data_IF_497101912837
#
_entry.id   IF_497101912837
#
_cell.length_a   1.000
_cell.length_b   1.000
_cell.length_c   1.000
_cell.angle_alpha   90.00
_cell.angle_beta   90.00
_cell.angle_gamma   90.00
#
_symmetry.space_group_name_H-M   'P 1'
#
loop_
_entity.id
_entity.type
_entity.pdbx_description
1 polymer ?
#
# COMPACT_ATOMS: atom_id res chain seq x y z
N UNK A 1 6.41 -6.86 15.75
CA UNK A 1 4.92 -7.21 14.83
C UNK A 1 4.52 -6.33 14.83
N UNK A 2 2.80 -6.59 13.99
CA UNK A 2 1.91 -6.03 13.18
C UNK A 2 0.91 -5.34 14.19
N UNK A 3 0.97 -3.82 14.06
CA UNK A 3 -0.03 -3.00 15.01
C UNK A 3 -1.78 -3.46 14.45
N UNK A 4 -2.01 -3.25 15.04
CA UNK A 4 -3.61 -3.27 14.51
C UNK A 4 -4.14 -2.77 13.27
N UNK A 5 -3.86 -1.53 13.03
CA UNK A 5 -4.14 -1.20 11.97
C UNK A 5 -3.58 -2.18 10.49
N UNK A 6 -2.46 -2.11 10.94
CA UNK A 6 -1.61 -3.39 9.63
C UNK A 6 -2.20 -4.43 9.59
N UNK A 7 -2.27 -4.89 10.35
CA UNK A 7 -3.15 -6.33 10.83
C UNK A 7 -4.71 -6.20 9.94
N UNK A 8 -5.07 -5.69 10.42
CA UNK A 8 -6.37 -5.55 9.75
C UNK A 8 -6.22 -4.96 8.12
N UNK A 9 -5.00 -4.41 7.78
CA UNK A 9 -4.93 -4.70 6.12
C UNK A 9 -4.97 -5.63 5.48
N UNK A 10 -3.62 -5.89 6.13
CA UNK A 10 -3.51 -7.32 5.84
C UNK A 10 -4.31 -8.65 5.53
N UNK A 11 -5.48 -8.40 6.37
CA UNK A 11 -6.95 -9.57 6.43
C UNK A 11 -7.57 -9.17 5.37
N UNK A 12 -7.48 -7.82 4.18
CA UNK A 12 -7.92 -7.89 3.35
C UNK A 12 -7.55 -7.64 2.08
N UNK A 13 -6.37 -8.04 1.89
CA UNK A 13 -5.34 -8.80 0.91
C UNK A 13 -5.84 -9.86 0.76
N UNK A 14 -5.79 -10.45 -0.67
CA UNK A 14 -5.75 -11.73 -1.08
C UNK A 14 -4.93 -12.65 -0.29
N UNK A 15 -4.61 -13.93 0.17
CA UNK A 15 -4.18 -14.87 1.22
C UNK A 15 -3.08 -14.98 0.48
N UNK A 16 -2.66 -15.68 -0.90
CA UNK A 16 -1.36 -15.67 -1.00
C UNK A 16 -0.56 -14.33 -0.92
N UNK A 17 -0.90 -12.73 -1.08
CA UNK A 17 -0.40 -11.95 -0.87
C UNK A 17 0.23 -11.23 0.40
N UNK A 18 -0.55 -11.86 2.06
CA UNK A 18 -0.26 -11.72 3.38
C UNK A 18 0.97 -12.06 4.06
N UNK A 19 1.50 -12.44 3.35
CA UNK A 19 2.86 -12.91 3.88
C UNK A 19 3.77 -11.71 3.46
N UNK A 20 4.15 -11.29 2.52
CA UNK A 20 4.96 -10.37 1.68
C UNK A 20 3.94 -8.91 2.18
N UNK A 21 2.99 -8.80 2.22
CA UNK A 21 2.07 -7.49 2.63
C UNK A 21 3.10 -7.19 4.42
N UNK A 22 2.85 -8.76 5.06
CA UNK A 22 2.86 -8.32 6.36
C UNK A 22 4.67 -8.20 6.69
N UNK A 23 5.35 -8.55 6.05
CA UNK A 23 6.99 -8.37 5.52
C UNK A 23 6.84 -6.84 5.06
N UNK A 24 6.59 -6.12 4.10
CA UNK A 24 6.76 -5.07 3.88
C UNK A 24 6.06 -4.13 5.19
N UNK A 25 4.97 -4.12 5.85
CA UNK A 25 4.32 -3.39 6.74
C UNK A 25 5.14 -3.69 8.22
N UNK A 26 5.96 -4.81 8.16
CA UNK A 26 6.83 -4.70 9.62
C UNK A 26 7.83 -4.02 9.16
N UNK A 27 8.74 -3.74 8.00
CA UNK A 27 9.89 -3.40 7.38
C UNK A 27 9.53 -1.52 7.54
N UNK A 28 8.54 -1.17 7.55
CA UNK A 28 8.46 -0.12 7.35
C UNK A 28 9.00 0.81 6.08
N UNK A 29 9.07 -0.11 4.99
CA UNK A 29 9.40 0.71 3.46
C UNK A 29 9.47 1.55 3.17
N UNK A 30 10.06 1.94 2.38
CA UNK A 30 9.94 3.45 1.69
C UNK A 30 8.84 2.64 0.26
N UNK A 31 7.99 4.05 -0.11
CA UNK A 31 6.77 3.54 -0.98
C UNK A 31 6.36 4.91 -1.49
N UNK A 32 6.33 4.80 -3.17
CA UNK A 32 6.24 5.50 -3.64
C UNK A 32 4.16 5.68 -4.22
N UNK A 33 3.74 7.07 -4.40
CA UNK A 33 2.36 7.46 -4.90
C UNK A 33 3.00 7.55 -6.00
N UNK A 34 1.77 7.01 -7.28
CA UNK A 34 1.57 7.17 -8.51
C UNK A 34 -0.05 7.03 -8.97
N UNK A 35 -0.14 7.78 -10.03
CA UNK A 35 -1.50 7.55 -10.40
C UNK A 35 -1.38 6.53 -11.53
N UNK A 36 -2.43 5.06 -11.24
CA UNK A 36 -2.27 3.99 -12.10
C UNK A 36 -3.57 4.35 -13.77
N UNK A 37 -3.24 4.21 -14.31
CA UNK A 37 -3.73 3.48 -15.10
C UNK A 37 -4.39 2.70 -16.32
N UNK A 38 -3.65 1.34 -15.27
CA UNK A 38 -4.12 -0.10 -16.35
C UNK A 38 -5.66 -0.32 -15.49
N UNK A 39 -6.18 -0.18 -14.32
CA UNK A 39 -7.38 -0.35 -13.68
C UNK A 39 -8.71 0.29 -14.13
N UNK A 40 -9.51 -0.32 -14.48
CA UNK A 40 -11.00 0.45 -14.65
C UNK A 40 -11.30 1.55 -13.91
N UNK A 41 -11.97 2.46 -14.31
CA UNK A 41 -12.72 3.53 -13.44
C UNK A 41 -13.05 2.90 -12.14
N UNK A 42 -13.36 1.59 -11.82
CA UNK A 42 -13.78 1.34 -10.61
C UNK A 42 -13.08 1.44 -9.32
N UNK A 43 -11.46 1.01 -9.71
CA UNK A 43 -10.54 0.88 -9.10
C UNK A 43 -9.39 2.34 -8.87
N UNK A 44 -9.68 3.14 -7.37
CA UNK A 44 -9.28 3.91 -7.09
C UNK A 44 -8.16 4.69 -7.92
N UNK A 45 -7.97 5.90 -7.93
CA UNK A 45 -6.90 6.23 -9.25
C UNK A 45 -5.06 6.36 -8.47
N UNK A 46 -5.12 6.35 -7.03
CA UNK A 46 -3.76 6.49 -7.40
C UNK A 46 -3.75 5.38 -6.34
N UNK A 47 -2.20 4.53 -6.73
CA UNK A 47 -1.75 3.49 -6.20
C UNK A 47 -0.42 3.71 -5.48
N UNK A 48 -0.22 3.07 -4.07
CA UNK A 48 1.06 2.72 -3.40
C UNK A 48 1.62 1.63 -3.33
N UNK A 49 2.81 1.64 -3.51
CA UNK A 49 3.70 0.51 -4.15
C UNK A 49 5.03 0.61 -3.26
N UNK A 50 5.54 -0.55 -2.83
CA UNK A 50 7.37 -0.34 -2.69
C UNK A 50 8.45 0.59 -3.98
N UNK A 51 8.69 1.27 -3.51
CA UNK A 51 9.60 1.46 -4.09
C UNK A 51 10.72 0.82 -5.10
N UNK A 52 10.89 0.08 -4.47
CA UNK A 52 11.98 -1.23 -5.20
C UNK A 52 11.16 -2.80 -6.12
N UNK A 53 9.97 -2.42 -5.83
CA UNK A 53 8.76 -3.24 -6.41
C UNK A 53 7.50 -3.11 -6.85
N UNK A 54 7.14 -1.80 -7.70
CA UNK A 54 5.95 -1.35 -8.04
C UNK A 54 5.40 -2.24 -8.71
N UNK A 55 5.05 -3.06 -9.54
CA UNK A 55 4.39 -4.44 -9.18
C UNK A 55 3.39 -4.71 -7.68
N UNK A 56 4.11 -4.84 -6.89
CA UNK A 56 3.02 -5.31 -5.84
C UNK A 56 2.70 -4.04 -5.26
N UNK A 57 1.16 -3.50 -5.25
CA UNK A 57 0.49 -2.74 -4.65
C UNK A 57 0.11 -2.74 -3.13
N UNK A 58 0.61 -2.18 -2.23
CA UNK A 58 0.47 -2.06 -0.71
C UNK A 58 -1.28 -1.92 -0.64
N UNK A 59 -2.15 -0.91 -1.63
CA UNK A 59 -3.52 -0.55 -2.11
C UNK A 59 -3.83 0.62 -2.84
N UNK A 60 -5.14 1.24 -3.51
CA UNK A 60 -5.20 1.86 -3.64
C UNK A 60 -6.26 2.92 -3.52
N UNK A 61 -6.26 4.00 -3.48
CA UNK A 61 -7.27 5.50 -2.91
C UNK A 61 -7.54 6.22 -3.90
N UNK A 62 -8.75 7.08 -3.63
CA UNK A 62 -8.99 8.13 -4.61
C UNK A 62 -7.94 8.89 -4.99
N UNK A 63 -6.98 9.55 -3.79
CA UNK A 63 -6.76 10.85 -4.03
C UNK A 63 -5.10 10.76 -3.88
N UNK A 64 -4.05 11.17 -4.28
CA UNK A 64 -2.49 11.28 -3.59
C UNK A 64 -3.06 11.65 -2.12
N UNK A 65 -3.65 12.37 -1.56
CA UNK A 65 -3.74 12.67 -0.13
C UNK A 65 -3.67 11.80 0.65
N UNK A 66 -4.65 10.89 0.25
CA UNK A 66 -5.51 9.92 0.89
C UNK A 66 -4.40 9.15 1.46
N UNK A 67 -4.17 8.54 -0.34
CA UNK A 67 -3.17 7.35 -0.40
C UNK A 67 -1.62 8.07 0.89
N UNK A 68 -1.11 8.41 0.77
CA UNK A 68 0.16 9.50 1.52
C UNK A 68 -0.31 9.43 3.35
N UNK A 69 -1.33 9.61 3.57
CA UNK A 69 -2.26 9.60 4.86
C UNK A 69 -2.29 7.75 5.14
N UNK A 70 -2.94 7.46 4.33
CA UNK A 70 -2.67 5.79 4.56
C UNK A 70 -1.91 4.86 4.68
N UNK A 71 -1.24 5.29 3.96
CA UNK A 71 0.48 4.99 4.03
C UNK A 71 1.64 5.12 5.02
N UNK A 72 1.37 6.24 5.41
CA UNK A 72 1.84 6.67 6.70
C UNK A 72 1.34 5.84 7.82
N UNK A 73 -0.34 5.97 7.66
CA UNK A 73 -0.58 5.26 8.96
C UNK A 73 -0.36 3.66 9.47
N UNK A 74 -0.21 3.11 7.93
CA UNK A 74 0.20 1.90 7.92
C UNK A 74 1.87 1.48 8.23
N UNK A 75 2.30 2.48 8.84
CA UNK A 75 3.45 2.48 9.44
C UNK A 75 4.93 2.93 8.20
N UNK A 76 4.14 3.06 7.06
CA UNK A 76 5.31 3.11 5.19
C UNK A 76 5.85 4.36 5.25
N UNK A 77 7.13 4.66 4.66
CA UNK A 77 7.95 6.30 4.31
C UNK A 77 7.15 6.43 3.10
N UNK A 78 6.73 7.44 2.82
CA UNK A 78 5.72 8.15 1.45
C UNK A 78 7.55 8.69 1.17
N UNK A 79 8.08 8.40 -0.15
CA UNK A 79 8.96 9.11 -0.96
C UNK A 79 9.06 9.38 -2.31
N UNK A 80 9.26 10.94 -2.52
CA UNK A 80 9.41 11.33 -4.42
C UNK A 80 10.01 10.14 -5.21
#
# INVERSE_FOLDING_TARGET
MLNSVQKRHVAKVFPESREQMAQYLLAGVDVVIYHQTECTPDVPAFAVAPKDDIEFWIGCWDSAEVAQREAEALGLHVVQ
#
